data_IF_250028054527
#
_entry.id   IF_250028054527
#
_cell.length_a   1.000
_cell.length_b   1.000
_cell.length_c   1.000
_cell.angle_alpha   90.00
_cell.angle_beta   90.00
_cell.angle_gamma   90.00
#
_symmetry.space_group_name_H-M   'P 1'
#
loop_
_entity.id
_entity.type
_entity.pdbx_description
1 polymer ?
#
# COMPACT_ATOMS: atom_id res chain seq x y z
N UNK A 1 9.02 0.43 -13.57
CA UNK A 1 7.77 -0.04 -12.87
C UNK A 1 8.71 -0.34 -11.57
N UNK A 2 8.23 0.48 -10.63
CA UNK A 2 9.38 0.39 -9.30
C UNK A 2 8.10 -0.42 -9.08
N UNK A 3 8.12 -1.37 -8.18
CA UNK A 3 7.25 -2.03 -6.90
C UNK A 3 7.32 -1.18 -5.38
N UNK A 4 6.67 -0.39 -5.44
CA UNK A 4 6.42 0.26 -3.97
C UNK A 4 5.77 0.00 -3.08
N UNK A 5 5.74 -0.55 -1.99
CA UNK A 5 4.32 -0.94 -0.65
C UNK A 5 5.56 -1.30 0.18
N UNK A 6 4.78 -0.56 1.29
CA UNK A 6 5.11 -0.63 2.81
C UNK A 6 3.60 -0.51 3.80
N UNK A 7 4.04 -1.69 4.76
CA UNK A 7 2.86 -1.07 6.20
C UNK A 7 3.49 -2.53 6.85
N UNK A 8 3.29 -2.42 8.39
CA UNK A 8 3.84 -2.55 9.65
C UNK A 8 2.95 -3.83 10.23
N UNK A 9 3.37 -4.58 11.04
CA UNK A 9 3.19 -5.34 11.83
C UNK A 9 3.65 -5.99 12.60
N UNK A 10 4.30 -5.21 13.89
CA UNK A 10 5.28 -5.75 15.04
C UNK A 10 6.50 -6.67 14.07
N UNK A 11 6.88 -6.29 13.46
CA UNK A 11 8.43 -7.25 12.48
C UNK A 11 9.55 -7.23 13.25
N UNK A 12 9.69 -8.44 13.73
CA UNK A 12 10.98 -8.27 14.17
C UNK A 12 11.95 -8.05 13.54
N UNK A 13 11.78 -8.17 11.56
CA UNK A 13 12.75 -7.70 11.03
C UNK A 13 12.71 -6.48 10.45
N UNK A 14 11.29 -5.51 10.86
CA UNK A 14 11.59 -3.88 10.91
C UNK A 14 11.90 -3.68 11.96
N UNK A 15 11.93 -3.97 13.45
CA UNK A 15 12.24 -3.59 15.06
C UNK A 15 13.79 -3.81 14.52
N UNK A 16 14.28 -4.51 13.79
CA UNK A 16 15.60 -4.71 13.82
C UNK A 16 16.36 -3.90 12.95
N UNK A 17 15.91 -3.31 11.65
CA UNK A 17 15.93 -2.64 10.67
C UNK A 17 15.81 -0.98 10.60
N UNK A 18 15.29 -0.73 11.53
CA UNK A 18 14.64 0.68 11.81
C UNK A 18 13.35 0.78 10.39
N UNK A 19 13.13 1.90 10.17
CA UNK A 19 12.12 2.33 9.45
C UNK A 19 12.56 2.54 8.02
N UNK A 20 14.28 3.12 7.85
CA UNK A 20 14.95 3.55 6.97
C UNK A 20 15.61 2.32 6.53
N UNK A 21 16.47 1.27 6.91
CA UNK A 21 16.55 0.24 6.57
C UNK A 21 15.72 -0.76 5.89
N UNK A 22 14.48 -1.11 6.87
CA UNK A 22 13.45 -1.79 5.90
C UNK A 22 13.04 -1.35 4.57
N UNK A 23 12.69 -0.10 4.55
CA UNK A 23 12.20 0.56 3.34
C UNK A 23 13.48 0.58 2.20
N UNK A 24 14.55 0.61 2.55
CA UNK A 24 16.04 0.29 1.62
C UNK A 24 15.93 -1.20 1.31
N UNK A 25 15.27 -1.82 1.86
CA UNK A 25 15.27 -3.50 1.36
C UNK A 25 14.08 -3.86 0.90
N UNK A 26 12.87 -3.24 0.80
CA UNK A 26 11.69 -3.14 -0.12
C UNK A 26 12.39 -2.57 -1.52
N UNK A 27 12.81 -1.58 -1.14
CA UNK A 27 12.57 -0.96 -2.69
C UNK A 27 13.88 -1.70 -3.43
N UNK A 28 15.48 -2.33 -2.75
CA UNK A 28 15.92 -3.73 -3.49
C UNK A 28 15.24 -4.46 -4.09
N UNK A 29 14.42 -4.83 -3.46
CA UNK A 29 13.32 -6.02 -3.97
C UNK A 29 12.78 -5.72 -5.42
N UNK A 30 11.89 -4.66 -4.94
CA UNK A 30 11.47 -4.12 -6.30
C UNK A 30 12.23 -4.05 -7.55
N UNK A 31 13.58 -3.30 -7.40
CA UNK A 31 14.10 -3.12 -8.35
C UNK A 31 14.65 -4.57 -9.20
N UNK A 32 14.31 -5.51 -8.33
CA UNK A 32 14.88 -6.87 -8.96
C UNK A 32 13.49 -6.98 -9.33
N UNK A 33 12.27 -7.42 -8.75
CA UNK A 33 11.43 -7.51 -9.69
C UNK A 33 11.04 -6.92 -10.83
N UNK A 34 11.13 -5.68 -10.69
CA UNK A 34 11.32 -4.84 -12.01
C UNK A 34 11.87 -5.27 -13.22
N UNK A 35 13.58 -5.27 -12.87
CA UNK A 35 14.63 -6.16 -13.44
C UNK A 35 14.41 -7.28 -14.54
N UNK A 36 13.40 -8.55 -13.07
CA UNK A 36 13.26 -9.47 -13.86
C UNK A 36 11.86 -9.52 -14.69
N UNK A 37 10.79 -8.35 -14.97
CA UNK A 37 10.31 -8.69 -15.83
C UNK A 37 10.60 -7.96 -17.23
N UNK A 38 11.54 -7.06 -16.95
CA UNK A 38 12.29 -6.40 -18.03
C UNK A 38 13.01 -6.67 -19.29
N UNK A 39 13.99 -7.50 -18.10
CA UNK A 39 15.43 -7.56 -18.75
C UNK A 39 15.31 -9.69 -18.92
N UNK A 40 15.78 -9.90 -20.11
CA UNK A 40 16.11 -11.14 -20.47
C UNK A 40 17.21 -12.00 -19.14
N UNK A 41 17.00 -13.03 -18.73
CA UNK A 41 18.02 -13.71 -17.89
C UNK A 41 19.18 -13.77 -18.14
N UNK A 42 19.71 -13.85 -19.58
CA UNK A 42 21.03 -14.07 -19.62
C UNK A 42 21.62 -12.39 -19.96
N UNK A 43 20.85 -11.32 -19.51
CA UNK A 43 21.74 -9.94 -19.82
C UNK A 43 21.58 -9.56 -18.18
N UNK A 44 20.67 -10.26 -17.16
CA UNK A 44 20.44 -9.69 -16.03
C UNK A 44 22.05 -9.09 -15.35
N UNK A 45 23.01 -10.48 -15.21
CA UNK A 45 24.23 -10.46 -14.65
C UNK A 45 24.96 -9.10 -14.89
N UNK A 46 24.70 -8.99 -15.97
CA UNK A 46 25.72 -7.53 -16.82
C UNK A 46 25.00 -6.05 -16.19
N UNK A 47 23.56 -6.70 -16.09
CA UNK A 47 22.75 -5.30 -15.84
C UNK A 47 23.34 -4.60 -14.70
N UNK A 48 23.51 -3.06 -14.26
CA UNK A 48 23.82 -2.16 -13.33
C UNK A 48 22.96 -1.12 -13.16
N UNK A 49 22.15 -1.23 -11.98
CA UNK A 49 21.22 -0.31 -11.47
C UNK A 49 21.39 0.94 -10.74
N UNK A 50 20.97 2.01 -10.99
CA UNK A 50 21.46 3.32 -10.11
C UNK A 50 20.00 3.20 -9.45
N UNK A 51 20.39 2.95 -7.77
CA UNK A 51 19.06 3.07 -6.86
C UNK A 51 19.23 4.10 -6.07
N UNK A 52 18.12 5.07 -6.06
CA UNK A 52 18.10 5.85 -5.39
C UNK A 52 17.19 5.53 -4.27
N UNK A 53 17.26 6.00 -3.05
CA UNK A 53 16.43 5.64 -1.52
C UNK A 53 16.12 6.79 -0.98
N UNK A 54 14.69 7.66 -0.66
CA UNK A 54 14.40 8.71 -0.58
C UNK A 54 15.65 10.26 -1.12
N UNK A 55 16.18 10.63 -0.25
CA UNK A 55 17.00 11.90 -0.32
C UNK A 55 18.64 11.65 -0.58
N UNK A 56 18.69 10.15 -0.46
CA UNK A 56 19.92 9.93 -0.34
C UNK A 56 20.79 9.72 -1.78
N UNK A 57 21.85 9.87 -2.02
CA UNK A 57 22.72 10.26 -3.18
C UNK A 57 22.33 8.59 -4.27
N UNK A 58 22.18 8.24 -5.29
CA UNK A 58 22.17 6.87 -5.90
C UNK A 58 23.43 6.64 -5.91
N UNK A 59 23.18 5.34 -5.74
CA UNK A 59 24.03 3.79 -5.49
C UNK A 59 24.08 3.18 -6.62
N UNK A 60 24.99 2.82 -7.16
CA UNK A 60 25.21 1.68 -8.53
C UNK A 60 25.32 0.67 -8.21
N UNK A 61 24.29 0.01 -8.32
CA UNK A 61 24.44 -1.72 -8.15
C UNK A 61 24.42 -2.77 -8.82
N UNK A 62 25.21 -3.68 -9.12
CA UNK A 62 25.12 -4.82 -9.83
C UNK A 62 23.73 -5.90 -9.75
N UNK A 63 22.96 -5.83 -10.58
CA UNK A 63 22.30 -7.19 -10.82
C UNK A 63 22.42 -8.25 -9.58
N UNK A 64 23.45 -9.31 -9.31
CA UNK A 64 23.78 -10.29 -8.71
C UNK A 64 23.68 -9.97 -7.31
N UNK A 65 24.06 -8.35 -6.60
CA UNK A 65 24.30 -7.71 -5.51
C UNK A 65 22.28 -7.93 -5.10
N UNK A 66 21.97 -7.35 -6.13
CA UNK A 66 20.48 -6.74 -5.50
C UNK A 66 19.64 -8.06 -5.12
N UNK A 67 20.26 -8.99 -6.43
CA UNK A 67 19.46 -10.28 -6.02
C UNK A 67 20.07 -10.68 -4.53
N UNK A 68 21.01 -10.48 -4.56
CA UNK A 68 21.33 -11.40 -3.33
C UNK A 68 20.72 -10.50 -1.64
N UNK A 69 20.87 -9.37 -2.27
CA UNK A 69 20.53 -8.26 -0.98
C UNK A 69 18.42 -8.95 -0.88
N UNK A 70 17.75 -8.57 -2.19
CA UNK A 70 16.28 -9.00 -1.99
C UNK A 70 16.18 -10.43 -1.59
N UNK A 71 16.93 -11.43 -2.05
CA UNK A 71 17.02 -12.57 -1.59
C UNK A 71 17.20 -13.02 0.03
N UNK A 72 18.31 -12.47 0.68
CA UNK A 72 18.29 -12.27 1.92
C UNK A 72 17.39 -11.48 2.79
N UNK A 73 16.42 -10.55 2.33
CA UNK A 73 15.35 -9.94 2.66
C UNK A 73 14.19 -10.79 2.23
N UNK A 74 14.03 -11.45 1.48
CA UNK A 74 12.56 -12.11 1.38
C UNK A 74 12.79 -13.70 1.85
N UNK A 75 13.63 -14.09 2.71
CA UNK A 75 13.88 -15.30 3.01
C UNK A 75 14.06 -14.71 5.03
N UNK A 76 14.04 -14.15 5.09
CA UNK A 76 13.83 -13.20 6.55
C UNK A 76 12.29 -13.03 7.13
N UNK A 77 11.36 -13.21 5.81
CA UNK A 77 10.20 -12.89 6.00
C UNK A 77 9.46 -14.39 6.61
N UNK A 78 8.97 -14.25 7.84
CA UNK A 78 8.29 -15.53 8.05
C UNK A 78 6.78 -15.57 7.85
N UNK A 79 6.30 -16.86 7.45
CA UNK A 79 4.63 -16.44 7.45
C UNK A 79 3.99 -15.90 8.85
N UNK A 80 2.93 -15.49 8.27
CA UNK A 80 2.07 -15.26 9.31
C UNK A 80 0.76 -16.26 9.30
N UNK A 81 1.12 -17.10 10.08
CA UNK A 81 0.28 -18.36 10.17
C UNK A 81 -1.13 -17.33 10.70
N UNK A 82 -0.93 -16.74 11.56
CA UNK A 82 -2.77 -15.97 11.90
C UNK A 82 -2.91 -14.50 10.94
N UNK A 83 -2.08 -14.55 9.96
CA UNK A 83 -2.71 -13.33 8.96
C UNK A 83 -4.25 -13.58 8.85
N UNK A 84 -5.43 -12.99 8.64
CA UNK A 84 -6.83 -13.21 8.22
C UNK A 84 -6.46 -12.80 6.85
N UNK A 85 -5.83 -12.43 6.09
CA UNK A 85 -5.83 -12.04 4.59
C UNK A 85 -4.75 -12.73 3.83
N UNK A 86 -4.28 -13.77 4.50
CA UNK A 86 -2.75 -14.57 3.55
C UNK A 86 -3.38 -15.90 3.38
N UNK A 87 -4.17 -16.42 4.67
CA UNK A 87 -4.36 -17.90 4.85
C UNK A 87 -2.87 -18.84 4.67
N UNK A 88 -1.99 -18.16 5.57
CA UNK A 88 -1.12 -18.69 5.71
C UNK A 88 0.22 -18.71 5.08
N UNK A 89 0.16 -17.82 3.73
CA UNK A 89 1.22 -18.11 2.80
C UNK A 89 2.50 -17.33 3.36
N UNK A 90 3.35 -17.22 2.58
CA UNK A 90 4.47 -16.38 3.22
C UNK A 90 4.25 -15.20 2.73
N UNK A 91 4.01 -14.49 4.35
CA UNK A 91 3.06 -13.21 4.40
C UNK A 91 4.90 -12.00 4.14
N UNK A 92 4.73 -11.38 3.13
CA UNK A 92 5.65 -10.30 3.67
C UNK A 92 5.50 -9.31 4.94
N UNK A 93 6.46 -8.95 5.48
CA UNK A 93 6.39 -7.76 6.67
C UNK A 93 5.73 -6.46 6.31
N UNK A 94 5.36 -6.76 5.06
CA UNK A 94 4.78 -5.38 3.70
C UNK A 94 3.14 -5.29 4.64
N UNK A 95 2.54 -4.17 4.22
CA UNK A 95 1.24 -4.39 4.51
C UNK A 95 0.13 -4.55 5.46
N UNK A 96 0.38 -4.11 6.84
CA UNK A 96 -0.93 -4.33 7.92
C UNK A 96 -1.09 -2.58 8.47
N UNK A 97 -1.90 -2.26 8.35
CA UNK A 97 -2.98 -2.09 9.38
C UNK A 97 -3.33 -2.80 10.71
N UNK A 98 -3.12 -2.20 11.36
CA UNK A 98 -3.91 -3.34 13.02
C UNK A 98 -4.79 -3.04 13.07
N UNK A 99 -5.36 -4.53 13.02
CA UNK A 99 -7.14 -4.86 13.29
C UNK A 99 -7.73 -5.18 14.26
N UNK A 100 -8.71 -4.53 14.32
CA UNK A 100 -9.65 -4.23 13.82
C UNK A 100 -9.32 -2.60 13.19
N UNK A 101 -9.42 -2.35 11.98
CA UNK A 101 -9.47 -1.13 11.66
C UNK A 101 -10.89 -0.01 12.40
N UNK A 102 -10.26 1.42 13.01
CA UNK A 102 -10.94 1.62 14.24
C UNK A 102 -12.02 2.44 13.40
N UNK A 103 -12.76 3.12 14.03
CA UNK A 103 -13.85 3.60 13.28
C UNK A 103 -13.30 4.98 13.00
N UNK A 104 -12.73 6.13 13.40
CA UNK A 104 -12.30 7.17 13.06
C UNK A 104 -11.48 6.91 11.70
N UNK A 105 -10.44 5.87 11.55
CA UNK A 105 -9.86 5.44 10.90
C UNK A 105 -10.96 5.66 9.15
N UNK A 106 -12.00 4.20 9.27
CA UNK A 106 -12.51 3.64 8.38
C UNK A 106 -13.69 4.94 8.20
N UNK A 107 -14.35 5.79 8.91
CA UNK A 107 -15.36 6.74 8.64
C UNK A 107 -14.33 8.12 7.88
N UNK A 108 -12.90 8.20 8.22
CA UNK A 108 -12.45 9.10 7.57
C UNK A 108 -11.79 8.84 6.20
N UNK A 109 -11.32 7.78 5.57
CA UNK A 109 -10.92 7.46 4.77
C UNK A 109 -12.47 6.98 3.90
N UNK A 110 -13.55 6.80 4.25
CA UNK A 110 -14.56 6.66 3.69
C UNK A 110 -14.84 8.24 2.97
N UNK A 111 -15.20 8.90 4.11
CA UNK A 111 -15.35 10.48 3.80
C UNK A 111 -14.65 10.94 2.36
N UNK A 112 -13.25 10.86 2.69
CA UNK A 112 -12.77 11.41 1.93
C UNK A 112 -12.58 10.83 0.27
N UNK A 113 -13.14 9.47 0.08
CA UNK A 113 -13.75 9.10 -1.06
C UNK A 113 -14.52 9.64 -1.59
N UNK A 114 -15.69 9.72 -0.51
CA UNK A 114 -17.13 10.19 -1.10
C UNK A 114 -17.20 11.70 -1.50
N UNK A 115 -16.28 12.34 -0.68
CA UNK A 115 -16.19 13.89 -1.15
C UNK A 115 -15.54 14.22 -2.31
N UNK A 116 -14.13 13.47 -2.72
CA UNK A 116 -13.85 13.39 -3.98
C UNK A 116 -14.77 12.72 -4.72
N UNK A 117 -15.65 12.03 -5.04
CA UNK A 117 -16.70 12.06 -5.62
C UNK A 117 -17.59 13.37 -6.33
N UNK A 118 -17.53 14.26 -5.66
CA UNK A 118 -18.20 15.43 -6.33
C UNK A 118 -17.68 16.63 -6.98
N UNK A 119 -16.22 15.98 -6.83
CA UNK A 119 -15.14 16.60 -7.43
C UNK A 119 -14.32 15.85 -8.00
N UNK A 120 -14.49 15.51 -9.92
CA UNK A 120 -14.10 15.21 -10.94
C UNK A 120 -12.60 16.20 -10.58
N UNK A 121 -11.45 14.73 -11.19
CA UNK A 121 -10.03 14.82 -10.55
C UNK A 121 -9.45 15.16 -9.51
N UNK A 122 -10.34 15.23 -8.15
CA UNK A 122 -10.16 14.63 -7.02
C UNK A 122 -9.40 13.44 -7.05
N UNK A 123 -8.78 13.26 -5.78
CA UNK A 123 -8.09 11.87 -5.69
C UNK A 123 -9.03 10.65 -5.23
N UNK A 124 -10.32 11.30 -4.58
CA UNK A 124 -11.11 10.21 -4.20
C UNK A 124 -11.93 9.75 -5.53
N UNK A 125 -12.13 10.89 -6.46
CA UNK A 125 -12.62 10.59 -7.88
C UNK A 125 -11.67 9.71 -8.80
N UNK A 126 -10.01 10.06 -8.68
CA UNK A 126 -9.60 8.98 -8.99
C UNK A 126 -8.96 7.26 -8.36
N UNK A 127 -9.13 7.83 -7.18
CA UNK A 127 -9.13 6.04 -6.57
C UNK A 127 -10.34 5.43 -7.07
N UNK A 128 -11.17 6.03 -7.01
CA UNK A 128 -12.48 5.23 -7.59
C UNK A 128 -12.79 4.83 -8.78
N UNK A 129 -12.31 5.78 -9.60
CA UNK A 129 -12.63 5.38 -11.17
C UNK A 129 -11.30 4.38 -11.62
N UNK A 130 -9.96 4.74 -11.12
CA UNK A 130 -8.44 3.82 -11.36
C UNK A 130 -8.50 2.82 -10.56
N UNK A 131 -8.43 2.70 -9.79
CA UNK A 131 -8.47 1.68 -8.02
C UNK A 131 -9.72 0.76 -8.51
N UNK A 132 -10.42 1.34 -8.01
CA UNK A 132 -11.72 0.81 -7.23
C UNK A 132 -12.48 -0.59 -8.06
N UNK A 133 -13.15 0.16 -9.22
CA UNK A 133 -13.55 -0.68 -10.40
C UNK A 133 -12.82 -1.74 -10.83
N UNK A 134 -11.22 -2.25 -10.68
CA UNK A 134 -10.28 -3.36 -10.55
C UNK A 134 -10.67 -4.50 -9.52
N UNK A 135 -11.14 -4.13 -8.36
CA UNK A 135 -11.33 -4.89 -7.31
C UNK A 135 -12.64 -4.97 -6.87
N UNK A 136 -13.56 -4.59 -7.52
CA UNK A 136 -15.09 -4.97 -7.20
C UNK A 136 -15.67 -7.02 -7.42
N UNK A 137 -16.15 -7.29 -6.92
CA UNK A 137 -16.76 -6.91 -5.59
C UNK A 137 -15.56 -7.18 -4.04
N UNK A 138 -15.96 -6.49 -3.57
CA UNK A 138 -15.16 -7.21 -2.02
C UNK A 138 -15.37 -8.53 -1.90
N UNK A 139 -14.42 -9.62 -1.07
CA UNK A 139 -14.29 -10.52 -0.41
C UNK A 139 -15.17 -10.66 0.71
N UNK A 140 -16.49 -10.94 0.51
CA UNK A 140 -17.19 -11.22 1.68
C UNK A 140 -16.83 -11.36 3.24
N UNK A 141 -15.47 -11.30 3.39
CA UNK A 141 -15.01 -10.99 4.96
C UNK A 141 -15.08 -9.42 4.98
N UNK A 142 -14.55 -8.66 4.27
CA UNK A 142 -14.44 -7.21 4.63
C UNK A 142 -15.63 -6.74 4.84
N UNK A 143 -17.05 -7.74 4.89
CA UNK A 143 -18.40 -7.29 5.35
C UNK A 143 -18.42 -7.85 6.29
N UNK A 144 -17.92 -9.02 6.57
CA UNK A 144 -18.75 -10.21 7.45
C UNK A 144 -17.86 -9.48 9.11
N UNK A 145 -16.26 -9.54 8.70
CA UNK A 145 -15.84 -10.10 9.95
C UNK A 145 -15.33 -8.41 10.55
N UNK A 146 -16.57 -7.81 11.50
CA UNK A 146 -16.87 -6.88 11.56
C UNK A 146 -16.87 -6.66 13.19
N UNK A 147 -16.69 -5.35 13.94
CA UNK A 147 -17.14 -5.83 15.42
C UNK A 147 -16.06 -5.47 16.04
N UNK A 148 -15.92 -5.62 17.90
CA UNK A 148 -15.21 -5.43 18.58
C UNK A 148 -14.18 -6.96 19.11
N UNK A 149 -14.52 -7.92 17.93
CA UNK A 149 -14.04 -9.53 18.32
C UNK A 149 -12.61 -9.36 17.67
N UNK A 150 -12.10 -11.15 18.40
CA UNK A 150 -11.12 -11.26 17.92
C UNK A 150 -10.55 -11.51 16.73
N UNK A 151 -9.88 -11.21 15.44
CA UNK A 151 -10.07 -11.24 14.55
C UNK A 151 -11.27 -10.57 12.99
N UNK A 152 -11.96 -9.60 14.08
CA UNK A 152 -12.43 -8.66 13.03
C UNK A 152 -11.16 -7.44 12.40
N UNK A 153 -11.76 -7.73 11.02
CA UNK A 153 -10.98 -6.36 10.46
C UNK A 153 -11.83 -5.15 10.47
N UNK A 154 -12.46 -4.95 10.82
CA UNK A 154 -13.45 -3.46 11.07
C UNK A 154 -14.10 -3.03 12.66
N UNK A 155 -13.98 -2.54 13.46
CA UNK A 155 -14.23 -2.30 14.37
C UNK A 155 -16.03 -1.41 14.10
N UNK A 156 -16.59 -0.93 12.86
CA UNK A 156 -17.84 -1.08 12.71
C UNK A 156 -18.42 -1.96 12.28
N UNK A 157 -19.75 -2.03 13.00
CA UNK A 157 -20.39 -3.68 12.62
C UNK A 157 -20.90 -3.54 11.28
N UNK A 158 -21.42 -2.42 10.99
CA UNK A 158 -21.75 -2.42 9.49
C UNK A 158 -21.02 -1.28 8.50
N UNK A 159 -20.75 -1.69 6.87
CA UNK A 159 -20.14 -0.93 6.41
C UNK A 159 -20.80 0.80 6.34
N UNK A 160 -20.39 1.72 5.83
CA UNK A 160 -20.21 3.16 5.48
C UNK A 160 -21.06 2.93 4.45
N UNK A 161 -22.02 3.97 4.25
CA UNK A 161 -22.57 3.00 2.74
C UNK A 161 -22.76 5.06 2.10
N UNK A 162 -22.59 5.02 0.88
CA UNK A 162 -23.13 6.50 0.27
C UNK A 162 -23.57 5.85 -1.41
N UNK A 163 -24.72 6.90 -1.52
CA UNK A 163 -25.59 6.55 -2.71
C UNK A 163 -25.55 8.12 -3.08
N UNK A 164 -25.41 8.24 -5.16
CA UNK A 164 -25.18 8.98 -5.73
C UNK A 164 -25.81 9.00 -6.84
N UNK A 165 -26.55 9.88 -7.69
CA UNK A 165 -27.49 9.65 -8.87
C UNK A 165 -26.03 9.85 -10.41
N UNK A 166 -25.72 8.73 -11.26
CA UNK A 166 -24.89 8.75 -12.46
C UNK A 166 -25.53 8.38 -13.90
N UNK A 167 -25.41 9.09 -14.68
CA UNK A 167 -25.96 9.09 -15.42
C UNK A 167 -27.91 8.46 -15.77
N UNK A 168 -28.39 8.71 -14.70
CA UNK A 168 -29.99 8.21 -14.31
C UNK A 168 -29.82 7.06 -13.33
N UNK A 169 -28.72 6.45 -12.90
CA UNK A 169 -28.90 4.98 -12.28
C UNK A 169 -28.64 5.52 -10.89
N UNK A 170 -28.85 5.03 -9.65
CA UNK A 170 -28.69 4.93 -8.81
C UNK A 170 -27.36 4.31 -8.36
N UNK A 171 -25.58 4.91 -8.30
CA UNK A 171 -24.72 4.01 -7.77
C UNK A 171 -24.91 4.23 -5.96
N UNK A 172 -23.72 3.21 -5.75
CA UNK A 172 -23.51 2.82 -4.44
C UNK A 172 -22.49 2.61 -3.72
N UNK A 173 -21.63 3.30 -2.36
CA UNK A 173 -20.27 3.05 -2.45
C UNK A 173 -20.14 2.58 -1.02
N UNK A 174 -19.40 1.50 -0.35
CA UNK A 174 -19.47 0.94 0.76
C UNK A 174 -17.94 1.22 0.80
N UNK A 175 -17.78 1.60 2.50
CA UNK A 175 -16.52 1.43 3.04
C UNK A 175 -16.05 0.14 3.22
N UNK A 176 -16.28 -0.49 3.31
CA UNK A 176 -16.20 -2.29 2.42
C UNK A 176 -15.43 -2.18 1.03
N UNK A 177 -15.72 -1.62 0.33
CA UNK A 177 -15.12 -1.53 -1.39
C UNK A 177 -14.11 -0.53 -1.33
N UNK A 178 -14.10 0.24 -0.69
CA UNK A 178 -13.11 1.36 -0.11
C UNK A 178 -11.96 0.43 0.27
N UNK A 179 -11.96 -0.07 1.60
CA UNK A 179 -10.89 -0.42 2.43
C UNK A 179 -10.36 -1.88 1.51
N UNK A 180 -11.43 -2.90 0.92
CA UNK A 180 -10.68 -3.52 0.35
C UNK A 180 -9.95 -3.29 -1.20
N UNK A 181 -10.25 -2.07 -2.05
CA UNK A 181 -9.75 -1.88 -2.83
C UNK A 181 -8.52 -1.01 -2.70
N UNK A 182 -8.12 -0.52 -1.35
CA UNK A 182 -7.15 0.14 -0.36
C UNK A 182 -5.85 -1.12 -0.27
N UNK A 183 -6.55 -2.11 0.22
CA UNK A 183 -5.41 -3.37 0.12
C UNK A 183 -5.10 -4.13 -0.17
N UNK A 184 -6.29 -4.76 -1.65
CA UNK A 184 -5.98 -4.98 -3.13
C UNK A 184 -5.06 -4.67 -3.83
N UNK A 185 -4.20 -3.00 -3.90
CA UNK A 185 -4.06 -1.87 -4.14
C UNK A 185 -2.40 -2.12 -3.69
N UNK A 186 -2.72 -2.63 -2.52
CA UNK A 186 -0.97 -2.57 -1.96
C UNK A 186 0.25 -4.08 -3.24
N UNK A 187 -0.71 -4.75 -3.38
CA UNK A 187 0.36 -5.57 -4.09
C UNK A 187 0.61 -5.29 -5.74
N UNK A 188 -0.28 -4.15 -5.89
CA UNK A 188 0.04 -3.53 -7.76
C UNK A 188 0.61 -2.54 -7.49
N UNK A 189 1.89 -2.09 -8.16
CA UNK A 189 2.56 -1.37 -8.49
C UNK A 189 2.37 -0.27 -8.63
N UNK A 190 1.26 -0.23 -9.78
CA UNK A 190 0.51 1.03 -10.38
C UNK A 190 -0.70 1.80 -9.95
N UNK A 191 -0.68 1.56 -8.70
CA UNK A 191 -2.07 1.75 -8.40
C UNK A 191 -1.15 2.77 -7.18
N UNK A 192 -0.34 2.45 -6.51
CA UNK A 192 0.47 2.67 -5.05
C UNK A 192 0.72 3.91 -4.89
N UNK A 193 1.06 4.91 -5.98
CA UNK A 193 1.17 6.28 -5.82
C UNK A 193 -0.10 7.05 -5.90
N UNK A 194 -1.35 6.52 -6.54
CA UNK A 194 -2.42 6.88 -6.13
C UNK A 194 -3.32 6.46 -4.81
N UNK A 195 -2.56 5.70 -4.36
CA UNK A 195 -2.94 5.38 -2.62
C UNK A 195 -2.36 6.18 -2.23
N UNK A 196 -0.65 6.44 -2.24
CA UNK A 196 -0.20 7.23 -1.57
C UNK A 196 -1.11 8.34 -0.88
N UNK A 197 -1.23 9.27 -2.38
CA UNK A 197 -1.94 10.82 -2.62
C UNK A 197 -2.92 10.52 -1.57
N UNK A 198 -4.13 9.54 -1.83
CA UNK A 198 -5.57 9.27 -0.73
C UNK A 198 -4.99 9.22 0.68
N UNK A 199 -4.42 8.52 0.95
CA UNK A 199 -3.94 8.51 2.38
C UNK A 199 -3.39 10.15 3.17
N UNK A 200 -2.19 10.21 1.95
CA UNK A 200 -2.15 11.56 2.35
C UNK A 200 -2.73 12.72 2.41
N UNK A 201 -4.28 12.54 1.35
CA UNK A 201 -5.32 13.76 1.77
C UNK A 201 -6.16 13.20 3.04
N UNK A 202 -5.96 12.00 3.16
CA UNK A 202 -6.54 11.08 4.38
C UNK A 202 -6.11 12.16 5.82
N UNK A 203 -5.02 12.06 5.80
CA UNK A 203 -3.79 12.66 6.90
C UNK A 203 -4.20 14.26 6.88
N UNK A 204 -4.24 14.97 5.88
CA UNK A 204 -5.05 15.91 5.59
C UNK A 204 -5.79 16.51 6.41
N UNK A 205 -6.87 16.10 6.19
CA UNK A 205 -8.39 16.08 6.53
C UNK A 205 -8.18 15.72 7.92
N UNK A 206 -7.62 14.40 8.31
CA UNK A 206 -7.58 14.31 9.93
C UNK A 206 -7.11 15.75 10.56
N UNK A 207 -5.61 16.35 10.16
CA UNK A 207 -5.40 17.58 10.68
C UNK A 207 -6.70 18.85 10.90
N UNK A 208 -7.20 18.97 9.96
CA UNK A 208 -7.92 20.27 9.61
C UNK A 208 -8.72 19.85 10.50
N UNK A 209 -9.32 18.84 10.72
CA UNK A 209 -10.59 18.37 11.62
C UNK A 209 -10.29 18.13 13.52
N UNK A 210 -8.37 18.32 13.69
CA UNK A 210 -8.00 17.85 14.68
C UNK A 210 -8.68 16.29 15.52
N UNK A 211 -8.34 15.38 14.08
CA UNK A 211 -9.01 14.37 14.66
C UNK A 211 -8.11 13.39 15.52
N UNK A 212 -8.51 13.00 16.47
CA UNK A 212 -7.29 12.16 17.32
C UNK A 212 -6.52 11.34 16.96
N UNK A 213 -5.30 11.66 16.42
CA UNK A 213 -4.18 10.36 16.14
C UNK A 213 -4.22 9.43 16.95
N UNK A 214 -4.76 8.79 17.12
CA UNK A 214 -5.17 7.30 18.27
C UNK A 214 -5.06 6.53 17.36
N UNK A 215 -5.00 4.97 17.34
CA UNK A 215 -5.64 4.12 16.58
C UNK A 215 -5.02 3.55 15.30
N UNK A 216 -5.21 3.11 14.26
CA UNK A 216 -5.30 3.03 13.41
C UNK A 216 -5.14 4.17 11.99
N UNK A 217 -5.37 4.96 12.60
CA UNK A 217 -5.61 6.10 11.52
C UNK A 217 -3.94 6.92 11.46
N UNK A 218 -3.12 6.77 12.44
CA UNK A 218 -1.85 7.28 12.04
C UNK A 218 -0.91 6.51 11.38
N UNK A 219 -1.28 5.52 11.69
CA UNK A 219 -0.66 3.96 10.90
C UNK A 219 -0.76 4.37 9.00
N UNK A 220 -2.39 4.45 8.38
CA UNK A 220 -2.95 4.76 7.18
C UNK A 220 -2.26 6.18 7.03
N UNK A 221 -1.90 7.25 8.11
CA UNK A 221 -1.47 8.38 6.98
C UNK A 221 0.07 7.67 7.06
N UNK A 222 0.95 7.38 7.82
CA UNK A 222 2.12 6.84 7.88
C UNK A 222 2.39 5.84 6.33
N UNK A 223 1.67 5.44 6.08
CA UNK A 223 1.60 4.34 5.06
C UNK A 223 1.12 4.88 3.57
N UNK A 224 1.07 6.18 3.86
CA UNK A 224 0.35 7.13 2.52
C UNK A 224 1.73 8.16 2.33
N UNK A 225 2.20 8.28 3.73
CA UNK A 225 3.57 9.42 3.68
C UNK A 225 4.74 8.60 2.84
N UNK A 226 5.15 6.90 3.21
CA UNK A 226 6.07 6.20 2.64
C UNK A 226 5.46 5.71 1.23
N UNK A 227 4.51 5.77 1.25
CA UNK A 227 3.98 5.19 -0.51
C UNK A 227 4.44 6.60 -1.25
N UNK A 228 4.11 7.26 -0.60
CA UNK A 228 4.27 9.23 -1.29
C UNK A 228 6.43 9.44 -1.45
N UNK A 229 7.23 8.66 -0.18
CA UNK A 229 8.44 8.95 0.03
C UNK A 229 9.15 7.58 -0.96
N UNK A 230 8.36 6.51 -1.57
CA UNK A 230 8.36 5.48 -2.63
C UNK A 230 8.48 6.24 -3.95
N UNK A 231 6.84 6.65 -4.05
CA UNK A 231 7.00 7.12 -5.44
C UNK A 231 7.22 8.30 -6.16
N UNK A 232 8.10 9.09 -5.25
CA UNK A 232 8.75 10.37 -5.51
C UNK A 232 10.23 10.28 -6.31
N UNK A 233 10.45 9.10 -5.99
CA UNK A 233 11.37 8.72 -6.93
C UNK A 233 11.82 8.13 -8.13
N UNK A 234 12.21 9.02 -8.98
CA UNK A 234 12.17 8.81 -10.34
C UNK A 234 12.50 7.13 -10.35
N UNK A 235 12.22 6.13 -11.59
CA UNK A 235 12.23 4.96 -11.87
C UNK A 235 13.73 4.73 -12.29
N UNK A 236 14.55 4.40 -11.39
CA UNK A 236 15.86 4.42 -11.42
C UNK A 236 15.90 3.68 -13.21
N UNK A 237 16.95 4.60 -13.79
CA UNK A 237 17.50 4.83 -15.17
C UNK A 237 18.44 3.35 -14.68
N UNK A 238 17.86 2.10 -15.26
CA UNK A 238 18.38 0.74 -15.74
C UNK A 238 19.05 1.06 -17.36
N UNK A 239 20.48 0.88 -16.80
CA UNK A 239 21.53 1.50 -17.97
C UNK A 239 22.15 -0.12 -17.85
N UNK A 240 21.97 -0.53 -19.26
CA UNK A 240 22.75 -1.66 -19.36
C UNK A 240 24.16 -1.03 -19.78
N UNK A 241 24.85 -1.50 -19.14
CA UNK A 241 26.50 -1.08 -19.43
C UNK A 241 26.97 -2.48 -20.17
N UNK A 242 26.97 -1.89 -21.84
CA UNK A 242 27.66 -3.15 -22.52
C UNK A 242 29.52 -3.69 -22.59
#
# INVERSE_FOLDING_TARGET
MGADVVGFRGCALQNELGEAGFLRKLKLKAYKDAADAAVPPERKPKLKLNIRIGDTPPVSMAYPDLEQEAEAFTRRVSGCEDCPITEGAPVGCYAYVSYPIDAPAEELLFEVVVRGLESPGSVGHRFHQEIMGRFEPPPAEWVERRGEAQGALCVLEHPLEHSWHEGGEVRRLTSADVLWALFATLDDARGISLVAELLSEVGRVARERQAAATGTLPELVRMGDLARALSTVPGGRLVIVD
#
